data_IF_373345736454
#
_entry.id   IF_373345736454
#
_cell.length_a   1.000
_cell.length_b   1.000
_cell.length_c   1.000
_cell.angle_alpha   90.00
_cell.angle_beta   90.00
_cell.angle_gamma   90.00
#
_symmetry.space_group_name_H-M   'P 1'
#
loop_
_entity.id
_entity.type
_entity.pdbx_description
1 polymer ?
#
# COMPACT_ATOMS: atom_id res chain seq x y z
N UNK A 1 14.85 33.69 -0.07
CA UNK A 1 15.16 33.42 -1.03
C UNK A 1 14.67 31.84 -1.46
N UNK A 2 13.29 32.35 -2.54
CA UNK A 2 12.62 31.36 -2.79
C UNK A 2 12.93 31.01 -4.26
N UNK A 3 13.00 29.23 -4.47
CA UNK A 3 13.50 28.61 -5.06
C UNK A 3 12.67 28.98 -6.68
N UNK A 4 13.37 29.69 -7.79
CA UNK A 4 12.73 30.52 -8.87
C UNK A 4 12.52 28.87 -10.13
N UNK A 5 12.55 27.33 -9.46
CA UNK A 5 12.08 26.71 -9.74
C UNK A 5 10.96 25.31 -9.09
N UNK A 6 10.15 26.23 -8.34
CA UNK A 6 9.26 25.43 -7.39
C UNK A 6 8.16 25.74 -8.31
N UNK A 7 7.99 25.25 -9.75
CA UNK A 7 6.99 25.05 -9.99
C UNK A 7 5.75 24.76 -9.60
N UNK A 8 4.56 25.96 -9.78
CA UNK A 8 3.37 25.21 -9.06
C UNK A 8 3.27 23.83 -9.11
N UNK A 9 2.34 23.47 -8.43
CA UNK A 9 1.63 22.34 -8.24
C UNK A 9 1.10 21.81 -9.46
N UNK A 10 0.26 22.87 -10.50
CA UNK A 10 -0.97 23.20 -11.37
C UNK A 10 0.59 22.78 -12.75
N UNK A 11 1.88 22.66 -12.70
CA UNK A 11 2.51 22.45 -13.69
C UNK A 11 3.73 21.25 -13.98
N UNK A 12 3.29 20.17 -13.05
CA UNK A 12 4.00 18.90 -12.64
C UNK A 12 2.82 17.90 -12.86
N UNK A 13 1.67 17.59 -13.08
CA UNK A 13 0.95 16.71 -12.48
C UNK A 13 1.38 15.55 -11.70
N UNK A 14 2.50 14.80 -11.85
CA UNK A 14 2.85 13.66 -11.36
C UNK A 14 3.09 14.60 -9.59
N UNK A 15 3.75 15.36 -9.85
CA UNK A 15 4.33 16.08 -8.20
C UNK A 15 2.52 16.38 -7.15
N UNK A 16 1.95 16.88 -8.14
CA UNK A 16 0.24 16.69 -7.51
C UNK A 16 0.12 15.63 -7.28
N UNK A 17 0.10 14.18 -7.99
CA UNK A 17 -0.42 13.14 -7.70
C UNK A 17 0.10 12.72 -6.26
N UNK A 18 2.03 12.88 -6.11
CA UNK A 18 2.83 12.56 -4.97
C UNK A 18 2.45 13.06 -3.80
N UNK A 19 2.00 14.87 -4.44
CA UNK A 19 1.57 15.47 -2.73
C UNK A 19 -0.10 14.83 -2.22
N UNK A 20 -0.84 14.55 -3.24
CA UNK A 20 -2.60 13.74 -2.75
C UNK A 20 -2.07 12.51 -2.57
N UNK A 21 -1.47 12.25 -3.43
CA UNK A 21 -1.59 10.63 -2.28
C UNK A 21 -0.39 9.88 -1.00
N UNK A 22 0.46 11.24 -0.98
CA UNK A 22 1.10 11.18 0.32
C UNK A 22 0.10 11.45 1.69
N UNK A 23 -0.94 12.58 2.03
CA UNK A 23 -2.26 12.46 2.65
C UNK A 23 -2.38 10.76 2.97
N UNK A 24 -3.21 10.20 1.85
CA UNK A 24 -4.48 8.99 1.73
C UNK A 24 -3.17 7.59 2.23
N UNK A 25 -1.43 7.87 2.05
CA UNK A 25 -0.99 6.77 2.63
C UNK A 25 -0.53 6.86 3.95
N UNK A 26 -0.15 8.01 4.66
CA UNK A 26 -0.43 8.55 6.09
C UNK A 26 -1.44 7.85 6.44
N UNK A 27 -2.66 8.58 5.72
CA UNK A 27 -4.03 8.12 6.44
C UNK A 27 -4.84 6.08 7.00
N UNK A 28 -3.94 5.65 6.02
CA UNK A 28 -4.08 3.86 5.70
C UNK A 28 -3.12 3.67 6.95
N UNK A 29 -1.64 3.86 7.00
CA UNK A 29 -0.72 3.61 8.02
C UNK A 29 -1.24 3.40 9.13
N UNK A 30 -1.78 5.09 9.65
CA UNK A 30 -2.48 5.68 10.45
C UNK A 30 -3.61 4.48 11.64
N UNK A 31 -4.15 4.54 10.42
CA UNK A 31 -5.86 3.27 9.87
C UNK A 31 -5.22 2.09 11.00
N UNK A 32 -4.47 1.75 10.31
CA UNK A 32 -3.79 0.33 9.98
C UNK A 32 -3.20 0.17 11.91
N UNK A 33 -2.34 1.27 11.94
CA UNK A 33 -1.94 0.96 13.38
C UNK A 33 -2.49 1.71 14.67
N UNK A 34 -3.58 2.31 14.51
CA UNK A 34 -5.00 2.56 15.08
C UNK A 34 -5.53 1.02 15.46
N UNK A 35 -6.08 0.35 14.60
CA UNK A 35 -6.85 -1.20 14.22
C UNK A 35 -5.84 -1.60 15.09
N UNK A 36 -4.51 -2.08 14.82
CA UNK A 36 -3.63 -2.87 15.23
C UNK A 36 -3.66 -2.69 16.91
N UNK A 37 -3.64 -1.78 17.17
CA UNK A 37 -3.36 -0.73 18.62
C UNK A 37 -4.71 -1.14 19.50
N UNK A 38 -6.00 -1.13 19.12
CA UNK A 38 -6.84 -0.99 19.39
C UNK A 38 -7.12 -2.30 19.95
N UNK A 39 -7.21 -3.57 18.52
CA UNK A 39 -6.83 -4.87 18.80
C UNK A 39 -6.18 -5.45 20.35
N UNK A 40 -4.71 -4.93 20.16
CA UNK A 40 -4.29 -5.56 21.11
C UNK A 40 -4.41 -4.93 22.82
N UNK A 41 -4.81 -3.73 22.56
CA UNK A 41 -4.84 -2.87 24.14
C UNK A 41 -6.42 -2.86 25.00
N UNK A 42 -7.59 -3.38 23.95
CA UNK A 42 -8.61 -3.13 24.22
C UNK A 42 -9.57 -4.12 24.09
N UNK A 43 -8.95 -5.10 22.70
CA UNK A 43 -9.79 -5.98 22.87
C UNK A 43 -9.82 -7.51 23.14
N UNK A 44 -8.50 -7.42 22.69
CA UNK A 44 -7.74 -8.79 23.42
C UNK A 44 -7.13 -8.90 25.16
N UNK A 45 -7.91 -9.45 26.01
CA UNK A 45 -7.82 -9.32 27.20
C UNK A 45 -6.87 -10.56 27.96
N UNK A 46 -6.30 -11.27 26.71
CA UNK A 46 -5.08 -12.28 27.30
C UNK A 46 -4.56 -12.50 25.98
N UNK A 47 -3.65 -11.36 25.49
CA UNK A 47 -2.77 -11.72 24.30
C UNK A 47 -1.82 -12.81 24.12
N UNK A 48 -1.69 -13.56 23.69
CA UNK A 48 -0.71 -14.52 23.53
C UNK A 48 -0.17 -14.87 21.78
N UNK A 49 0.99 -15.41 21.89
CA UNK A 49 1.33 -15.73 20.60
C UNK A 49 1.64 -17.21 20.38
N UNK A 50 0.99 -17.89 19.32
CA UNK A 50 1.10 -19.13 19.01
C UNK A 50 1.91 -19.10 17.16
N UNK A 51 2.41 -20.79 17.58
CA UNK A 51 3.49 -20.78 16.71
C UNK A 51 2.75 -20.82 15.41
N UNK A 52 1.12 -21.43 15.29
CA UNK A 52 0.43 -21.16 14.28
C UNK A 52 -0.05 -20.15 13.72
N UNK A 53 -0.19 -18.99 14.51
CA UNK A 53 -1.11 -17.55 14.85
C UNK A 53 0.12 -17.24 13.90
N UNK A 54 1.58 -16.87 14.43
CA UNK A 54 2.66 -16.61 13.59
C UNK A 54 2.84 -16.86 12.10
N UNK A 55 2.68 -18.32 11.99
CA UNK A 55 2.75 -19.06 10.11
C UNK A 55 2.00 -18.07 9.64
N UNK A 56 0.41 -17.54 10.25
CA UNK A 56 -0.49 -17.42 9.30
C UNK A 56 -0.41 -16.14 9.58
N UNK A 57 0.45 -15.27 10.04
CA UNK A 57 0.44 -14.12 10.05
C UNK A 57 1.61 -14.02 8.74
N UNK A 58 2.76 -14.64 8.97
CA UNK A 58 4.12 -14.52 7.93
C UNK A 58 3.46 -15.12 6.38
N UNK A 59 1.94 -15.47 6.17
CA UNK A 59 1.70 -16.19 5.42
C UNK A 59 1.03 -14.74 4.66
N UNK A 60 -0.17 -14.53 5.64
CA UNK A 60 -0.86 -13.27 4.99
C UNK A 60 0.04 -12.10 4.66
N UNK A 61 1.31 -11.67 5.59
CA UNK A 61 2.59 -10.74 5.12
C UNK A 61 3.35 -10.77 3.97
N UNK A 62 3.30 -12.24 3.72
CA UNK A 62 4.02 -12.37 2.11
C UNK A 62 2.80 -11.90 1.25
N UNK A 63 1.98 -12.28 1.39
CA UNK A 63 0.39 -11.51 0.81
C UNK A 63 0.96 -10.00 0.47
N UNK A 64 0.61 -9.40 1.45
CA UNK A 64 0.41 -8.00 1.46
C UNK A 64 1.73 -7.47 0.67
N UNK A 65 3.14 -8.23 0.83
CA UNK A 65 4.28 -7.68 0.00
C UNK A 65 3.96 -7.92 -1.46
N UNK A 66 3.56 -8.96 -1.50
CA UNK A 66 3.47 -9.49 -3.44
C UNK A 66 2.82 -9.47 -4.34
N UNK A 67 1.47 -9.43 -3.75
CA UNK A 67 0.36 -9.00 -4.43
C UNK A 67 0.24 -7.40 -4.73
N UNK A 68 0.38 -6.73 -4.11
CA UNK A 68 0.07 -5.30 -4.53
C UNK A 68 1.39 -4.76 -5.56
N UNK A 69 2.40 -5.75 -5.74
CA UNK A 69 3.26 -5.67 -6.65
C UNK A 69 3.18 -5.97 -8.17
N UNK A 70 2.80 -7.36 -7.56
CA UNK A 70 1.90 -7.60 -8.68
C UNK A 70 0.70 -6.85 -9.68
N UNK A 71 -0.16 -6.81 -8.86
CA UNK A 71 -1.60 -6.55 -9.29
C UNK A 71 -1.05 -4.86 -9.96
N UNK A 72 0.01 -3.95 -9.20
CA UNK A 72 -0.07 -2.44 -10.15
C UNK A 72 0.69 -3.08 -11.21
N UNK A 73 1.71 -4.22 -11.21
CA UNK A 73 2.55 -4.23 -12.58
C UNK A 73 1.86 -4.69 -13.29
N UNK A 74 0.61 -5.43 -13.57
CA UNK A 74 0.13 -6.05 -13.87
C UNK A 74 -1.30 -4.86 -14.51
N UNK A 75 -1.42 -4.09 -14.25
CA UNK A 75 -2.46 -3.03 -14.06
C UNK A 75 -1.80 -1.78 -15.07
N UNK A 76 -0.19 -1.37 -14.47
CA UNK A 76 0.27 -0.20 -15.33
C UNK A 76 0.96 -1.02 -16.73
N UNK A 77 1.02 -2.29 -17.21
CA UNK A 77 1.62 -2.81 -18.11
C UNK A 77 0.36 -2.99 -19.22
N UNK A 78 -0.99 -3.60 -18.45
CA UNK A 78 -1.94 -3.40 -19.40
C UNK A 78 -2.23 -2.14 -19.54
N UNK A 79 -2.56 -0.82 -18.73
CA UNK A 79 -2.54 0.77 -19.24
C UNK A 79 -1.09 0.93 -20.19
N UNK A 80 -0.11 0.37 -20.54
CA UNK A 80 0.74 0.59 -21.38
C UNK A 80 0.73 0.39 -22.78
N UNK A 81 0.09 -1.31 -22.71
CA UNK A 81 0.01 -1.92 -24.06
C UNK A 81 -1.45 -1.14 -25.11
N UNK A 82 -2.24 -0.78 -23.70
CA UNK A 82 -3.96 0.14 -24.50
C UNK A 82 -3.14 1.78 -25.14
N UNK A 83 -1.82 2.08 -24.86
CA UNK A 83 -1.37 3.39 -25.19
C UNK A 83 -2.05 4.38 -24.73
N UNK A 84 -2.06 4.42 -22.93
CA UNK A 84 -2.34 5.73 -22.55
C UNK A 84 -1.91 6.81 -22.66
N UNK A 85 -2.70 8.20 -22.94
CA UNK A 85 -2.08 9.42 -23.51
C UNK A 85 -1.25 9.67 -22.49
N UNK A 86 -0.04 10.56 -22.34
CA UNK A 86 0.51 10.83 -21.51
C UNK A 86 0.01 11.57 -20.53
N UNK A 87 -1.09 12.63 -20.77
CA UNK A 87 -1.94 13.23 -19.94
C UNK A 87 -3.22 12.72 -18.68
N UNK A 88 -3.35 11.14 -19.21
CA UNK A 88 -3.69 10.32 -18.66
C UNK A 88 -3.10 9.84 -17.29
N UNK A 89 -1.47 9.59 -17.56
CA UNK A 89 -0.86 8.38 -16.77
C UNK A 89 -1.18 8.83 -15.54
N UNK A 90 -1.28 10.03 -14.92
CA UNK A 90 -1.35 10.10 -13.34
C UNK A 90 -2.92 9.30 -12.95
N UNK A 91 -3.95 9.58 -13.75
CA UNK A 91 -4.74 8.59 -13.11
C UNK A 91 -4.72 7.52 -13.22
N UNK A 92 -4.12 6.64 -14.79
CA UNK A 92 -3.61 5.41 -14.66
C UNK A 92 -3.19 4.85 -13.31
N UNK A 93 -1.78 5.06 -13.08
CA UNK A 93 -0.98 5.24 -11.44
C UNK A 93 -2.15 5.88 -10.33
N UNK A 94 -2.62 5.85 -10.36
CA UNK A 94 -3.49 6.69 -9.19
C UNK A 94 -4.61 5.53 -8.87
N UNK A 95 -5.42 4.33 -10.10
CA UNK A 95 -6.38 3.58 -10.09
C UNK A 95 -5.71 2.28 -9.95
N UNK A 96 -4.38 2.55 -10.10
CA UNK A 96 -3.44 1.04 -9.57
C UNK A 96 -3.22 1.19 -8.42
N UNK A 97 -2.42 2.07 -8.07
CA UNK A 97 -2.12 2.32 -6.44
C UNK A 97 -3.16 2.00 -5.62
N UNK A 98 -4.87 2.83 -5.75
CA UNK A 98 -5.89 2.25 -5.05
C UNK A 98 -6.01 0.60 -4.70
N UNK A 99 -6.14 -0.13 -5.78
CA UNK A 99 -5.40 -1.62 -6.37
C UNK A 99 -4.88 -2.09 -5.26
N UNK A 100 -3.78 -1.70 -5.48
CA UNK A 100 -2.56 -2.11 -4.37
C UNK A 100 -2.66 -1.45 -3.17
N UNK A 101 -3.36 -1.05 -2.68
CA UNK A 101 -3.91 -0.25 -1.56
C UNK A 101 -4.55 -1.43 -0.67
N UNK A 102 -5.69 -1.60 -1.26
CA UNK A 102 -6.51 -2.96 -1.20
C UNK A 102 -5.57 -3.89 -1.13
N UNK A 103 -4.73 -4.56 -1.95
CA UNK A 103 -4.23 -5.86 -1.87
C UNK A 103 -3.21 -5.75 -0.89
N UNK A 104 -2.57 -5.11 -0.15
CA UNK A 104 -1.44 -4.83 0.75
C UNK A 104 -2.82 -4.93 2.07
N UNK A 105 -3.48 -4.24 1.97
CA UNK A 105 -4.49 -4.36 3.32
C UNK A 105 -5.04 -4.98 4.08
N UNK A 106 -5.85 -6.27 2.94
CA UNK A 106 -7.00 -7.10 3.39
C UNK A 106 -6.62 -8.25 4.48
N UNK A 107 -5.07 -8.55 4.21
CA UNK A 107 -4.51 -9.66 4.32
C UNK A 107 -4.22 -9.62 5.59
N UNK A 108 -3.53 -8.22 6.23
CA UNK A 108 -4.10 -7.39 7.39
C UNK A 108 -5.22 -7.13 7.79
N UNK A 109 -6.21 -6.61 7.57
CA UNK A 109 -7.50 -7.14 8.24
C UNK A 109 -8.20 -8.21 8.06
N UNK A 110 -8.30 -9.38 7.58
CA UNK A 110 -7.92 -10.53 7.87
C UNK A 110 -7.35 -11.05 9.06
N UNK A 111 -6.10 -10.96 9.03
CA UNK A 111 -5.35 -11.20 10.79
C UNK A 111 -6.20 -10.48 11.92
N UNK A 112 -6.68 -8.89 11.86
CA UNK A 112 -7.86 -8.78 12.75
C UNK A 112 -8.86 -9.32 13.15
N UNK A 113 -9.52 -9.83 11.93
CA UNK A 113 -10.68 -10.87 12.15
C UNK A 113 -10.27 -12.34 12.48
N UNK A 114 -9.10 -12.88 12.92
CA UNK A 114 -9.15 -13.94 13.29
C UNK A 114 -8.44 -13.85 14.60
N UNK A 115 -7.76 -12.27 14.97
CA UNK A 115 -7.58 -12.12 16.34
C UNK A 115 -9.09 -12.11 17.01
N UNK A 116 -10.35 -11.78 16.56
CA UNK A 116 -11.55 -11.25 17.02
C UNK A 116 -11.88 -12.83 17.32
N UNK A 117 -12.15 -13.83 16.28
CA UNK A 117 -12.35 -14.55 16.46
C UNK A 117 -11.60 -15.69 17.01
N UNK A 118 -10.65 -15.46 17.38
CA UNK A 118 -9.35 -16.47 18.29
C UNK A 118 -9.33 -16.28 19.82
N UNK A 119 -9.89 -14.72 19.95
CA UNK A 119 -10.04 -14.26 21.24
C UNK A 119 -8.53 -13.71 22.44
N UNK A 120 -7.93 -14.79 22.26
CA UNK A 120 -6.20 -14.10 21.83
C UNK A 120 -5.10 -14.52 21.84
N UNK A 121 -4.98 -15.08 20.68
CA UNK A 121 -4.01 -15.01 19.22
C UNK A 121 -3.54 -14.04 18.49
N UNK A 122 -2.45 -12.90 18.87
CA UNK A 122 -2.49 -12.01 18.64
C UNK A 122 -1.33 -11.75 17.18
N UNK A 123 -0.71 -13.56 17.03
CA UNK A 123 0.43 -13.68 16.31
C UNK A 123 0.30 -13.16 14.73
N UNK A 124 -0.71 -13.82 14.22
CA UNK A 124 -1.22 -13.21 12.97
C UNK A 124 -1.14 -11.94 12.74
N UNK A 125 -1.81 -10.70 13.60
CA UNK A 125 -1.69 -9.37 13.81
C UNK A 125 -0.42 -8.85 13.72
N UNK A 126 0.55 -8.86 14.81
CA UNK A 126 1.78 -8.99 14.91
C UNK A 126 2.63 -9.16 13.98
N UNK A 127 2.30 -10.04 13.00
CA UNK A 127 3.21 -9.86 11.93
C UNK A 127 2.59 -9.32 10.66
N UNK A 128 1.34 -9.36 10.05
CA UNK A 128 1.14 -9.07 8.76
C UNK A 128 1.34 -7.91 8.56
N UNK A 129 0.18 -6.96 10.33
CA UNK A 129 0.16 -5.75 9.95
C UNK A 129 1.38 -4.58 9.64
N UNK A 130 2.64 -5.02 10.21
CA UNK A 130 3.52 -4.02 9.90
C UNK A 130 3.96 -4.48 8.38
N UNK A 131 3.49 -5.64 7.98
CA UNK A 131 4.07 -5.77 6.62
C UNK A 131 3.40 -5.27 5.65
N UNK A 132 2.07 -5.14 5.86
CA UNK A 132 1.30 -4.09 5.28
C UNK A 132 1.78 -2.72 5.35
N UNK A 133 1.76 -2.23 6.38
CA UNK A 133 2.53 -0.66 6.67
C UNK A 133 3.54 -0.18 5.75
N UNK A 134 4.48 -1.31 5.73
CA UNK A 134 5.71 -1.69 5.32
C UNK A 134 5.40 -1.90 3.75
N UNK A 135 4.86 -2.21 3.30
CA UNK A 135 4.07 -2.76 1.64
C UNK A 135 3.70 -1.82 1.06
N UNK A 136 2.83 -0.43 1.98
CA UNK A 136 2.53 0.31 1.40
C UNK A 136 2.81 1.59 1.18
N UNK A 137 4.30 1.53 2.03
CA UNK A 137 4.83 2.91 1.91
C UNK A 137 5.76 2.88 0.72
N UNK A 138 6.66 1.44 1.00
CA UNK A 138 7.39 0.86 -0.38
C UNK A 138 7.33 0.56 -1.80
N UNK A 139 6.12 0.35 -1.64
CA UNK A 139 5.29 -0.82 -2.91
C UNK A 139 4.31 0.06 -3.85
N UNK A 140 3.30 0.64 -2.94
CA UNK A 140 2.43 0.82 -3.55
C UNK A 140 2.02 2.46 -2.97
N UNK A 141 2.02 2.89 -2.36
CA UNK A 141 1.76 4.89 -2.70
C UNK A 141 2.51 5.96 -2.12
N UNK A 142 3.74 5.22 -1.12
CA UNK A 142 4.68 6.31 -1.24
C UNK A 142 5.44 6.90 -2.18
N UNK A 143 6.14 7.97 -1.53
CA UNK A 143 6.43 9.30 -2.85
C UNK A 143 7.26 8.27 -3.94
N UNK A 144 8.71 7.72 -3.66
CA UNK A 144 9.01 6.78 -3.93
C UNK A 144 8.72 5.56 -5.51
N UNK A 145 8.03 4.73 -4.66
CA UNK A 145 6.60 3.75 -5.28
C UNK A 145 6.39 4.66 -6.40
N UNK A 146 5.48 5.43 -5.82
CA UNK A 146 4.97 6.25 -7.43
C UNK A 146 5.82 6.80 -8.12
N UNK A 147 6.54 7.52 -7.90
CA UNK A 147 7.76 8.28 -8.71
C UNK A 147 8.01 6.82 -10.08
N UNK A 148 8.63 5.41 -9.41
CA UNK A 148 8.21 4.46 -10.28
C UNK A 148 7.61 4.41 -11.38
N UNK A 149 6.29 3.87 -10.48
CA UNK A 149 4.60 3.55 -11.06
C UNK A 149 5.06 4.45 -12.28
N UNK A 150 5.04 5.61 -12.04
CA UNK A 150 4.91 6.80 -13.17
C UNK A 150 6.15 6.74 -13.99
N UNK A 151 7.22 6.61 -13.77
CA UNK A 151 8.07 6.25 -14.81
C UNK A 151 8.13 5.02 -15.97
N UNK A 152 7.48 3.78 -15.21
CA UNK A 152 6.90 2.94 -15.84
C UNK A 152 6.24 3.36 -17.28
N UNK A 153 5.50 4.35 -16.71
CA UNK A 153 4.14 4.09 -17.88
C UNK A 153 4.90 4.72 -18.99
N UNK A 154 5.62 6.06 -18.62
CA UNK A 154 6.64 6.83 -19.37
C UNK A 154 7.39 6.29 -20.29
N UNK A 155 8.14 5.65 -19.90
CA UNK A 155 9.20 4.88 -20.88
C UNK A 155 8.67 4.20 -22.05
N UNK A 156 9.36 4.71 -23.12
CA UNK A 156 8.99 4.19 -24.51
C UNK A 156 9.04 2.34 -24.38
N UNK A 157 8.03 1.50 -24.68
CA UNK A 157 8.31 0.70 -24.90
C UNK A 157 9.37 0.51 -25.75
N UNK A 158 10.74 -0.22 -25.49
CA UNK A 158 11.79 -0.97 -26.40
C UNK A 158 11.06 -2.18 -27.11
N UNK A 159 10.29 -2.36 -27.73
CA UNK A 159 10.31 -2.99 -28.71
C UNK A 159 10.84 -3.14 -29.98
#
# INVERSE_FOLDING_TARGET
MSDPFAKRPSENPDQALIIAMTPITIAFVIGLFVIGAVMVLFVVTEPAVRGVGLLVGVVLGLVSWFAPRRIIRGALDRARDRGVEPSAVPDAVRSAVFTGIAAAEVPALVAVVLVVESGHDVGALLVSLPVAIVSLIFNVSGPDALRQHLARLREPSAR
#
